data_IF_516706785948
#
_entry.id   IF_516706785948
#
_cell.length_a   1.000
_cell.length_b   1.000
_cell.length_c   1.000
_cell.angle_alpha   90.00
_cell.angle_beta   90.00
_cell.angle_gamma   90.00
#
_symmetry.space_group_name_H-M   'P 1'
#
loop_
_entity.id
_entity.type
_entity.pdbx_description
1 polymer ?
#
# COMPACT_ATOMS: atom_id res chain seq x y z
N UNK A 1 19.56 -5.19 -0.62
CA UNK A 1 19.72 -6.12 -2.07
C UNK A 1 19.25 -7.20 -0.94
N UNK A 2 18.72 -8.22 -1.18
CA UNK A 2 17.96 -9.43 -0.59
C UNK A 2 19.12 -10.52 -0.71
N UNK A 3 19.02 -11.12 0.42
CA UNK A 3 19.51 -12.75 0.51
C UNK A 3 19.26 -13.61 -0.93
N UNK A 4 19.78 -14.97 -1.02
CA UNK A 4 19.47 -15.38 -1.88
C UNK A 4 18.33 -16.06 -1.45
N UNK A 5 17.97 -16.46 -0.66
CA UNK A 5 16.76 -17.30 0.40
C UNK A 5 15.47 -16.08 0.01
N UNK A 6 15.90 -14.87 0.15
CA UNK A 6 14.95 -13.80 0.58
C UNK A 6 13.95 -13.45 -1.21
N UNK A 7 15.24 -14.12 -2.22
CA UNK A 7 15.08 -13.55 -3.54
C UNK A 7 14.31 -15.15 -3.84
N UNK A 8 14.10 -16.06 -3.54
CA UNK A 8 13.47 -17.01 -3.63
C UNK A 8 12.42 -16.89 -3.28
N UNK A 9 12.22 -16.71 -2.18
CA UNK A 9 10.66 -16.06 -1.25
C UNK A 9 9.87 -15.13 -1.82
N UNK A 10 10.41 -14.39 -2.94
CA UNK A 10 9.87 -13.32 -3.26
C UNK A 10 9.27 -13.85 -4.77
N UNK A 11 10.80 -14.21 -5.34
CA UNK A 11 10.09 -15.26 -6.86
C UNK A 11 8.60 -16.21 -6.17
N UNK A 12 8.92 -16.88 -5.62
CA UNK A 12 7.39 -17.66 -4.78
C UNK A 12 6.28 -17.55 -4.64
N UNK A 13 6.48 -15.73 -4.52
CA UNK A 13 5.15 -15.09 -4.07
C UNK A 13 4.79 -13.96 -5.33
N UNK A 14 5.66 -14.71 -6.40
CA UNK A 14 5.44 -13.97 -7.99
C UNK A 14 5.79 -12.73 -8.18
N UNK A 15 6.59 -12.51 -7.25
CA UNK A 15 7.02 -10.84 -7.69
C UNK A 15 8.80 -11.26 -8.52
N UNK A 16 8.76 -10.28 -9.99
CA UNK A 16 10.22 -9.92 -10.13
C UNK A 16 10.53 -8.87 -9.88
N UNK A 17 12.02 -8.43 -10.51
CA UNK A 17 12.75 -7.17 -10.33
C UNK A 17 11.69 -6.13 -10.16
N UNK A 18 10.92 -6.04 -11.34
CA UNK A 18 10.22 -5.05 -11.35
C UNK A 18 9.07 -4.59 -10.48
N UNK A 19 8.18 -5.69 -10.36
CA UNK A 19 7.34 -5.50 -9.22
C UNK A 19 7.63 -5.57 -7.71
N UNK A 20 9.31 -5.95 -7.58
CA UNK A 20 9.55 -5.99 -6.34
C UNK A 20 10.11 -4.26 -6.23
N UNK A 21 10.85 -3.71 -7.24
CA UNK A 21 11.03 -2.39 -7.22
C UNK A 21 10.46 -1.11 -6.99
N UNK A 22 9.06 -1.65 -7.29
CA UNK A 22 8.05 -0.58 -7.81
C UNK A 22 6.72 -0.88 -7.19
N UNK A 23 6.38 -0.48 -5.87
CA UNK A 23 4.72 -1.12 -5.37
C UNK A 23 3.71 -0.32 -6.16
N UNK A 24 2.55 -1.77 -5.50
CA UNK A 24 1.14 -1.78 -6.71
C UNK A 24 1.35 -2.53 -8.24
N UNK A 25 2.59 -2.97 -8.41
CA UNK A 25 2.54 -3.49 -9.45
C UNK A 25 2.51 -5.07 -9.39
N UNK A 26 2.67 -5.57 -8.24
CA UNK A 26 2.49 -6.97 -7.84
C UNK A 26 1.15 -7.40 -7.62
N UNK A 27 0.00 -8.02 -8.50
CA UNK A 27 -1.40 -8.31 -8.27
C UNK A 27 -1.17 -8.89 -6.49
N UNK A 28 -0.70 -8.98 -6.07
CA UNK A 28 -0.25 -9.42 -4.80
C UNK A 28 -0.98 -8.48 -3.68
N UNK A 29 -0.36 -7.18 -3.95
CA UNK A 29 -0.39 -6.35 -3.20
C UNK A 29 -1.31 -5.76 -3.45
N UNK A 30 -1.94 -6.06 -4.08
CA UNK A 30 -4.30 -5.35 -4.02
C UNK A 30 -4.83 -6.38 -2.74
N UNK A 31 -4.29 -7.02 -2.43
CA UNK A 31 -4.99 -7.91 -1.31
C UNK A 31 -4.73 -7.58 0.23
N UNK A 32 -5.61 -7.32 0.59
CA UNK A 32 -5.38 -7.31 2.00
C UNK A 32 -4.70 -8.75 2.89
N UNK A 33 -4.19 -8.56 3.99
CA UNK A 33 -3.00 -9.63 4.49
C UNK A 33 -4.38 -11.03 4.48
N UNK A 34 -5.36 -10.75 5.15
CA UNK A 34 -6.27 -12.11 5.32
C UNK A 34 -7.16 -12.50 4.37
N UNK A 35 -6.52 -11.79 3.15
CA UNK A 35 -7.33 -12.54 1.64
C UNK A 35 -6.03 -13.01 1.20
N UNK A 36 -4.98 -13.40 1.65
CA UNK A 36 -4.15 -14.01 0.89
C UNK A 36 -4.20 -15.74 1.24
N UNK A 37 -3.48 -16.55 0.35
CA UNK A 37 -3.42 -17.62 1.28
C UNK A 37 -2.68 -18.39 2.42
N UNK A 38 -2.24 -19.60 3.03
CA UNK A 38 -2.27 -19.86 3.75
C UNK A 38 -0.15 -19.70 3.46
N UNK A 39 -0.05 -19.75 2.37
CA UNK A 39 1.63 -19.80 1.47
C UNK A 39 2.16 -18.61 1.42
N UNK A 40 1.40 -17.76 0.96
CA UNK A 40 1.38 -16.60 0.56
C UNK A 40 1.84 -15.50 2.00
N UNK A 41 0.68 -15.99 3.22
CA UNK A 41 1.47 -14.76 4.34
C UNK A 41 2.30 -15.64 4.84
N UNK A 42 2.91 -17.29 5.07
CA UNK A 42 4.06 -17.54 5.35
C UNK A 42 5.00 -16.74 4.75
N UNK A 43 4.78 -16.82 3.33
CA UNK A 43 5.99 -15.81 2.66
C UNK A 43 6.33 -14.56 3.03
N UNK A 44 5.72 -13.84 2.96
CA UNK A 44 5.30 -12.44 3.62
C UNK A 44 5.92 -12.65 4.77
N UNK A 45 5.62 -13.21 6.25
CA UNK A 45 6.28 -13.62 7.43
C UNK A 45 7.74 -13.78 7.27
N UNK A 46 7.88 -14.59 6.19
CA UNK A 46 9.83 -15.50 6.14
C UNK A 46 10.47 -13.72 5.61
N UNK A 47 9.64 -13.19 4.61
CA UNK A 47 10.30 -12.01 4.23
C UNK A 47 10.51 -10.34 5.55
N UNK A 48 9.84 -11.26 6.53
CA UNK A 48 9.61 -10.27 8.06
C UNK A 48 8.89 -9.65 7.88
N UNK A 49 8.08 -9.12 7.47
CA UNK A 49 6.70 -8.51 7.35
C UNK A 49 5.26 -8.97 7.94
N UNK A 50 4.78 -8.97 9.19
CA UNK A 50 3.48 -8.89 9.58
C UNK A 50 2.51 -8.76 8.55
N UNK A 51 1.38 -8.81 9.10
CA UNK A 51 0.22 -8.25 8.53
C UNK A 51 -0.02 -6.84 8.85
N UNK A 52 0.22 -6.29 9.49
CA UNK A 52 0.13 -4.43 10.19
C UNK A 52 1.44 -4.17 8.78
N UNK A 53 2.43 -4.60 9.03
CA UNK A 53 3.18 -4.07 8.08
C UNK A 53 2.66 -4.30 6.37
N UNK A 54 2.16 -5.43 6.16
CA UNK A 54 1.37 -5.77 4.77
C UNK A 54 0.49 -4.77 4.42
N UNK A 55 -0.64 -4.95 5.28
CA UNK A 55 -1.83 -4.27 5.29
C UNK A 55 -1.30 -2.37 4.80
N UNK A 56 -0.91 -2.12 5.46
CA UNK A 56 -0.29 -0.61 5.44
C UNK A 56 0.82 0.17 4.69
N UNK A 57 2.02 -0.74 4.90
CA UNK A 57 2.68 -0.37 4.12
C UNK A 57 3.01 -0.61 2.64
N UNK A 58 2.15 -1.71 1.88
CA UNK A 58 2.58 -2.69 1.11
C UNK A 58 1.25 -2.15 0.11
N UNK A 59 0.04 -2.44 1.08
CA UNK A 59 -1.45 -2.50 0.14
C UNK A 59 -1.99 -1.01 0.32
N UNK A 60 -1.26 -0.04 1.46
CA UNK A 60 -1.97 0.84 1.60
C UNK A 60 -3.51 1.23 1.98
N UNK A 61 -3.60 -0.33 2.48
CA UNK A 61 -4.83 -0.05 2.51
C UNK A 61 -6.13 -0.22 1.70
N UNK A 62 -5.48 -0.69 0.16
CA UNK A 62 -6.54 -0.70 -0.91
C UNK A 62 -7.22 -1.57 -1.55
N UNK A 63 -6.71 -3.14 -0.53
CA UNK A 63 -7.43 -4.07 -0.90
C UNK A 63 -8.74 -4.35 0.53
N UNK A 64 -9.00 -2.89 1.23
CA UNK A 64 -9.96 -2.51 2.34
C UNK A 64 -11.07 -2.11 1.14
N UNK A 65 -12.58 -2.52 1.67
CA UNK A 65 -13.89 -1.99 1.61
C UNK A 65 -13.63 -0.53 3.14
N UNK A 66 -14.44 0.74 1.94
CA UNK A 66 -14.45 1.65 2.75
C UNK A 66 -15.51 1.13 3.96
N UNK A 67 -16.72 0.36 4.37
CA UNK A 67 -17.28 0.08 5.38
C UNK A 67 -15.61 -0.55 6.75
N UNK A 68 -15.04 -1.49 6.17
CA UNK A 68 -13.76 -1.94 6.85
C UNK A 68 -13.19 -0.95 7.10
N UNK A 69 -12.65 0.39 6.49
CA UNK A 69 -11.55 1.35 6.90
C UNK A 69 -12.39 2.28 8.15
N UNK A 70 -13.65 2.40 7.73
CA UNK A 70 -14.50 2.87 8.96
C UNK A 70 -14.33 2.30 10.37
N UNK A 71 -14.19 0.79 10.18
CA UNK A 71 -14.29 0.17 11.45
C UNK A 71 -12.97 -0.11 11.77
N UNK A 72 -11.58 -0.29 11.00
CA UNK A 72 -10.75 0.21 11.46
C UNK A 72 -9.93 2.22 11.89
N UNK A 73 -11.22 2.71 11.46
CA UNK A 73 -10.96 4.24 12.43
C UNK A 73 -9.49 4.94 10.92
N UNK A 74 -9.37 4.81 10.03
CA UNK A 74 -8.18 4.85 8.79
C UNK A 74 -9.34 5.72 7.84
N UNK A 75 -10.15 5.47 7.64
CA UNK A 75 -11.35 6.50 6.23
C UNK A 75 -11.21 7.59 6.56
N UNK A 76 -10.85 8.30 7.98
CA UNK A 76 -10.68 9.77 8.28
C UNK A 76 -9.73 10.24 7.48
N UNK A 77 -8.54 9.91 7.43
CA UNK A 77 -7.71 10.03 6.76
C UNK A 77 -7.39 10.10 5.25
N UNK A 78 -8.20 9.28 4.79
CA UNK A 78 -8.83 9.09 3.37
C UNK A 78 -9.77 9.99 2.94
N UNK A 79 -10.66 10.73 4.11
CA UNK A 79 -11.23 11.79 3.97
C UNK A 79 -10.49 12.62 3.80
N UNK A 80 -9.49 12.90 4.15
CA UNK A 80 -8.83 14.31 4.17
C UNK A 80 -7.57 14.43 2.82
N UNK A 81 -7.27 13.37 2.24
CA UNK A 81 -6.87 13.29 1.43
C UNK A 81 -7.93 13.57 -0.24
N UNK A 82 -8.93 13.47 0.47
CA UNK A 82 -10.13 13.74 -0.47
C UNK A 82 -11.06 12.19 -0.99
N UNK A 83 -10.86 11.33 -0.53
CA UNK A 83 -11.40 10.47 -1.05
C UNK A 83 -12.60 10.04 -0.35
N UNK A 84 -14.10 9.63 -0.71
CA UNK A 84 -15.20 9.20 -0.30
C UNK A 84 -15.41 7.71 -0.40
N UNK A 85 -16.37 7.26 0.26
CA UNK A 85 -16.37 5.63 -0.09
C UNK A 85 -17.03 5.72 -1.74
N UNK A 86 -17.49 6.53 -2.43
CA UNK A 86 -17.89 6.25 -3.96
C UNK A 86 -16.63 6.47 -4.57
N UNK A 87 -15.66 7.30 -4.30
CA UNK A 87 -14.43 7.07 -5.37
C UNK A 87 -13.70 5.83 -4.93
N UNK A 88 -13.63 5.48 -3.46
CA UNK A 88 -12.95 4.41 -3.14
C UNK A 88 -13.44 2.99 -3.63
N UNK A 89 -14.49 2.27 -3.52
CA UNK A 89 -15.40 1.35 -3.95
C UNK A 89 -15.77 0.88 -4.68
N UNK A 90 -16.03 2.30 -5.42
CA UNK A 90 -16.68 2.48 -7.41
C UNK A 90 -15.55 3.12 -8.08
N UNK A 91 -14.57 3.67 -7.49
CA UNK A 91 -13.53 4.26 -8.52
C UNK A 91 -14.30 5.67 -9.26
N UNK A 92 -15.16 6.04 -8.32
CA UNK A 92 -16.26 7.31 -8.80
C UNK A 92 -15.77 8.61 -8.44
N UNK A 93 -15.26 9.48 -9.06
CA UNK A 93 -15.30 10.59 -8.81
C UNK A 93 -13.61 11.01 -9.37
N UNK A 94 -13.55 12.76 -8.76
CA UNK A 94 -11.96 12.94 -8.69
C UNK A 94 -11.08 13.24 -7.67
N UNK A 95 -9.89 12.65 -7.21
CA UNK A 95 -9.34 12.99 -5.97
C UNK A 95 -8.49 13.52 -6.67
N UNK A 96 -8.45 14.83 -6.07
CA UNK A 96 -7.27 15.88 -6.78
C UNK A 96 -5.89 15.22 -5.77
N UNK A 97 -5.78 15.18 -4.86
CA UNK A 97 -4.26 14.85 -4.42
C UNK A 97 -3.68 13.32 -5.05
N UNK A 98 -4.04 12.41 -5.82
CA UNK A 98 -3.81 11.67 -6.64
C UNK A 98 -2.91 12.04 -7.43
N UNK A 99 -3.10 13.10 -8.20
CA UNK A 99 -2.20 13.70 -9.03
C UNK A 99 -1.39 14.64 -8.44
N UNK A 100 -0.99 15.15 -6.86
CA UNK A 100 -0.63 15.53 -6.41
C UNK A 100 1.13 14.93 -6.12
N UNK A 101 2.28 15.70 -6.18
CA UNK A 101 3.53 15.42 -5.32
C UNK A 101 3.58 15.59 -3.85
N UNK A 102 4.30 15.02 -3.19
CA UNK A 102 4.48 14.80 -1.83
C UNK A 102 4.63 16.34 -1.48
N UNK A 103 5.16 16.70 -2.24
CA UNK A 103 5.60 18.36 -1.97
C UNK A 103 4.34 19.27 -1.84
N UNK A 104 3.71 19.01 -2.96
CA UNK A 104 2.48 19.94 -3.66
C UNK A 104 1.29 19.64 -2.17
N UNK A 105 1.19 18.43 -1.23
CA UNK A 105 0.08 18.10 -0.27
C UNK A 105 0.47 19.27 0.74
N UNK A 106 -0.88 19.83 1.19
CA UNK A 106 -0.72 20.23 2.61
C UNK A 106 -0.15 19.23 4.08
N UNK A 107 0.65 20.21 5.16
CA UNK A 107 0.71 19.95 5.87
C UNK A 107 -0.14 18.82 6.68
N UNK A 108 -1.47 18.80 6.56
CA UNK A 108 -2.97 18.23 7.04
C UNK A 108 -2.80 16.48 6.06
N UNK A 109 -2.73 17.15 4.90
CA UNK A 109 -2.85 15.90 3.86
C UNK A 109 -1.51 14.70 4.00
N UNK A 110 -0.06 15.81 4.01
CA UNK A 110 1.07 14.87 4.38
C UNK A 110 0.66 13.86 5.61
N UNK A 111 0.25 14.46 6.55
CA UNK A 111 -0.07 13.81 8.05
C UNK A 111 -1.10 12.66 7.96
N UNK A 112 -2.34 12.84 7.36
CA UNK A 112 -3.05 12.00 6.95
C UNK A 112 -2.25 11.05 5.89
N UNK A 113 -1.38 11.14 4.49
CA UNK A 113 -0.80 10.21 4.11
C UNK A 113 -0.01 9.19 4.63
N UNK A 114 0.71 10.50 6.02
CA UNK A 114 1.67 9.34 6.53
C UNK A 114 0.74 8.12 7.25
N UNK A 115 -0.40 8.79 8.21
CA UNK A 115 -1.10 7.90 8.64
C UNK A 115 -1.48 6.47 8.08
N UNK A 116 -1.85 7.15 6.90
CA UNK A 116 -2.19 5.40 6.00
C UNK A 116 -0.35 5.24 5.15
N UNK A 117 0.38 4.93 6.24
CA UNK A 117 1.92 4.38 5.96
C UNK A 117 2.85 4.97 4.57
N UNK A 118 1.48 6.11 3.64
CA UNK A 118 2.83 6.54 2.89
C UNK A 118 3.54 7.40 3.30
N UNK A 119 4.86 7.68 2.70
CA UNK A 119 6.12 9.16 3.07
C UNK A 119 6.35 9.25 1.46
N UNK A 120 7.28 10.16 1.51
CA UNK A 120 7.30 11.08 0.15
C UNK A 120 7.70 10.03 -0.89
N UNK A 121 8.90 9.37 -0.71
CA UNK A 121 9.21 8.12 -1.97
C UNK A 121 8.44 7.35 -2.43
N UNK A 122 6.92 6.94 -0.82
CA UNK A 122 6.24 6.22 -1.72
C UNK A 122 5.09 6.61 -2.16
N UNK A 123 4.38 7.65 -1.64
CA UNK A 123 3.63 8.63 -1.92
C UNK A 123 4.29 9.17 -3.75
N UNK A 124 5.38 9.72 -4.21
CA UNK A 124 5.79 9.92 -5.30
C UNK A 124 6.08 8.93 -6.22
N UNK A 125 5.72 7.51 -5.86
CA UNK A 125 5.68 5.95 -6.70
C UNK A 125 7.54 5.84 -6.90
N UNK A 126 8.24 6.76 -5.95
CA UNK A 126 10.04 6.41 -6.44
C UNK A 126 10.10 5.09 -6.01
N UNK A 127 11.10 4.42 -7.77
CA UNK A 127 11.72 2.91 -6.95
C UNK A 127 12.28 2.96 -5.94
N UNK A 128 12.16 1.13 -5.38
CA UNK A 128 13.04 1.32 -4.23
C UNK A 128 14.27 1.37 -4.42
N UNK A 129 14.91 1.69 -5.75
CA UNK A 129 16.21 1.32 -6.11
C UNK A 129 16.60 2.77 -6.13
N UNK A 130 15.90 4.09 -5.37
CA UNK A 130 16.03 5.33 -5.37
C UNK A 130 16.01 5.88 -3.71
N UNK A 131 15.31 4.88 -3.03
CA UNK A 131 15.48 4.96 -1.84
C UNK A 131 16.57 5.31 -1.02
#
# INVERSE_FOLDING_TARGET
>A
MLASEEKTIAGDLGYDRISWDNLEISDLETFRYTDLTMEEGLGITSLGMDATMWDCYVNHYNGYYWADLQVLGVSVYLETLGHSQSSWDDEIGYVVTEDMNWDELSLEQQDAAYRLCYFENSWDWISLNYW
#
